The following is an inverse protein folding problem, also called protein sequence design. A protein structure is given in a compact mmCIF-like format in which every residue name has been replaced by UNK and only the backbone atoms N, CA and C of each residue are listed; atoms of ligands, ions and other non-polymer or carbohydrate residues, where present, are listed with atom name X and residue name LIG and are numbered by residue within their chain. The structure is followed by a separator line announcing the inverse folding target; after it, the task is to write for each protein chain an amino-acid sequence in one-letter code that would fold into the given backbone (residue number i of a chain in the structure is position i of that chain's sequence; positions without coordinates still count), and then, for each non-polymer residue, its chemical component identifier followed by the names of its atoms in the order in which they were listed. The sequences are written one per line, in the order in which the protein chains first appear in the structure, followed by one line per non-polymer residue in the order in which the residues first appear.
data_IF_193374931294
#
_entry.id   IF_193374931294
#
_cell.length_a   1.000
_cell.length_b   1.000
_cell.length_c   1.000
_cell.angle_alpha   90.00
_cell.angle_beta   90.00
_cell.angle_gamma   90.00
#
_symmetry.space_group_name_H-M   'P 1'
#
loop_
_entity.id
_entity.type
_entity.pdbx_description
1 polymer ?
#
# COMPACT_ATOMS: atom_id res chain seq x y z
N UNK A 1 -9.21 14.57 16.01
CA UNK A 1 -9.34 14.33 14.38
C UNK A 1 -9.61 13.07 14.59
N UNK A 2 -10.98 12.96 13.56
CA UNK A 2 -11.83 11.64 13.06
C UNK A 2 -10.78 10.89 12.49
N UNK A 3 -10.07 9.66 12.53
CA UNK A 3 -9.29 8.87 12.14
C UNK A 3 -10.19 8.04 10.38
N UNK A 4 -9.36 9.39 9.38
CA UNK A 4 -9.59 8.76 8.23
C UNK A 4 -9.42 7.26 7.88
N UNK A 5 -10.42 6.40 7.77
CA UNK A 5 -10.22 4.82 8.04
C UNK A 5 -9.68 4.83 6.20
N UNK A 6 -8.17 3.96 6.53
CA UNK A 6 -7.49 3.56 5.29
C UNK A 6 -7.97 3.50 4.06
N UNK A 7 -9.12 3.23 3.97
CA UNK A 7 -9.55 2.98 2.29
C UNK A 7 -10.25 4.49 1.92
N UNK A 8 -10.34 5.36 2.84
CA UNK A 8 -10.76 6.53 2.93
C UNK A 8 -9.84 7.10 2.32
N UNK A 9 -8.40 6.95 2.41
CA UNK A 9 -7.23 7.62 2.34
C UNK A 9 -6.33 7.07 1.10
N UNK A 10 -6.84 5.50 0.72
CA UNK A 10 -6.39 5.33 -0.66
C UNK A 10 -7.24 5.68 -1.98
N UNK A 11 -8.79 6.16 -1.21
CA UNK A 11 -9.18 6.57 -2.68
C UNK A 11 -8.80 8.33 -2.67
N UNK A 12 -8.49 8.94 -1.56
CA UNK A 12 -7.89 10.28 -1.76
C UNK A 12 -6.56 10.19 -2.23
N UNK A 13 -5.18 9.24 -2.10
CA UNK A 13 -4.40 9.21 -2.59
C UNK A 13 -4.55 9.01 -4.57
N UNK A 14 -5.50 8.73 -5.00
CA UNK A 14 -5.66 9.15 -6.37
C UNK A 14 -5.27 10.50 -7.01
N UNK A 15 -5.74 11.51 -5.86
CA UNK A 15 -5.74 13.10 -6.29
C UNK A 15 -4.31 13.58 -6.45
N UNK A 16 -3.60 12.64 -6.02
CA UNK A 16 -1.95 13.28 -5.64
C UNK A 16 -0.95 12.63 -6.35
N UNK A 17 -1.85 11.29 -6.92
CA UNK A 17 -0.05 10.29 -7.69
C UNK A 17 -1.49 10.26 -9.17
N UNK A 18 -0.74 9.74 -10.03
CA UNK A 18 -1.07 9.01 -11.07
C UNK A 18 -1.45 7.77 -11.01
N UNK A 19 -2.55 7.69 -11.84
CA UNK A 19 -3.76 6.58 -11.81
C UNK A 19 -2.76 5.30 -11.69
N UNK A 20 -1.56 4.81 -11.86
CA UNK A 20 -1.07 3.49 -11.95
C UNK A 20 -0.17 3.00 -10.60
N UNK A 21 0.34 4.58 -9.69
CA UNK A 21 0.48 4.31 -8.01
C UNK A 21 -0.63 4.47 -7.90
N UNK A 22 -1.89 5.27 -7.68
CA UNK A 22 -2.87 5.01 -6.90
C UNK A 22 -3.43 3.35 -6.90
N UNK A 23 -3.38 2.66 -8.28
CA UNK A 23 -3.83 1.20 -8.17
C UNK A 23 -2.81 0.22 -7.41
N UNK A 24 -1.29 0.70 -7.73
CA UNK A 24 -0.27 -0.38 -6.93
C UNK A 24 -0.65 -0.36 -5.91
N UNK A 25 -0.83 1.27 -4.82
CA UNK A 25 -1.12 1.02 -3.54
C UNK A 25 -2.09 0.82 -2.88
N UNK A 26 -3.47 0.91 -3.76
CA UNK A 26 -4.61 0.12 -3.54
C UNK A 26 -4.49 -1.49 -3.29
N UNK A 27 -3.73 -2.43 -4.44
CA UNK A 27 -3.88 -3.75 -4.56
C UNK A 27 -2.53 -3.77 -3.50
N UNK A 28 -1.42 -3.46 -3.21
CA UNK A 28 -0.75 -4.24 -2.13
C UNK A 28 -1.21 -3.57 -0.66
N UNK A 29 -2.28 -2.20 -0.32
CA UNK A 29 -2.99 -2.52 0.75
C UNK A 29 -3.98 -3.68 1.07
N UNK A 30 -4.53 -3.78 -0.49
CA UNK A 30 -5.20 -5.17 -0.05
C UNK A 30 -4.92 -6.63 0.02
N UNK A 31 -4.00 -6.44 -0.26
CA UNK A 31 -2.74 -8.20 -0.30
C UNK A 31 -2.79 -7.87 1.23
N UNK A 32 -2.15 -6.98 1.62
CA UNK A 32 -1.04 -7.44 2.92
C UNK A 32 -2.35 -7.30 4.06
N UNK A 33 -3.86 -6.67 4.07
CA UNK A 33 -5.19 -6.65 4.85
C UNK A 33 -5.71 -8.11 4.64
N UNK A 34 -5.85 -8.93 3.48
CA UNK A 34 -6.02 -10.45 3.31
C UNK A 34 -4.89 -11.27 4.22
N UNK A 35 -3.80 -11.08 4.46
CA UNK A 35 -2.37 -12.12 4.79
C UNK A 35 -2.70 -11.14 6.58
N UNK A 36 -2.95 -10.16 7.20
CA UNK A 36 -3.32 -9.88 8.24
C UNK A 36 -4.64 -10.30 8.87
N UNK A 37 -5.49 -10.79 8.20
CA UNK A 37 -6.78 -11.16 8.67
C UNK A 37 -7.02 -12.32 8.31
N UNK A 38 -5.40 -13.16 7.84
CA UNK A 38 -5.78 -14.70 7.69
C UNK A 38 -6.18 -16.20 8.84
N UNK A 39 -7.00 -16.68 8.74
CA UNK A 39 -7.69 -17.50 9.11
C UNK A 39 -6.31 -18.83 9.29
N UNK A 40 -6.47 -19.52 11.08
CA UNK A 40 -5.79 -20.30 10.91
C UNK A 40 -5.50 -21.00 10.31
N UNK A 41 -6.13 -21.45 8.99
CA UNK A 41 -6.16 -22.96 8.09
C UNK A 41 -5.69 -22.29 6.68
N UNK A 42 -5.66 -21.01 6.54
CA UNK A 42 -5.27 -20.82 5.32
C UNK A 42 -3.58 -20.85 5.30
N UNK A 43 -2.88 -21.06 4.07
CA UNK A 43 -1.38 -21.23 3.51
C UNK A 43 -0.80 -19.91 4.11
N UNK A 44 -0.10 -20.20 4.74
CA UNK A 44 0.86 -18.89 5.42
C UNK A 44 1.41 -18.74 4.30
N UNK A 45 2.02 -16.79 3.74
CA UNK A 45 2.56 -16.44 3.05
C UNK A 45 3.51 -16.96 2.80
N UNK A 46 4.29 -17.17 1.38
CA UNK A 46 5.78 -17.25 1.50
C UNK A 46 6.75 -16.41 1.85
N UNK A 47 7.62 -16.41 2.12
CA UNK A 47 9.16 -15.85 2.34
C UNK A 47 9.17 -14.58 1.08
N UNK A 48 8.77 -15.59 -0.01
CA UNK A 48 9.07 -14.43 -1.05
C UNK A 48 8.04 -13.41 -1.41
N UNK A 49 7.10 -14.09 -1.63
CA UNK A 49 5.64 -12.87 -1.05
C UNK A 49 5.97 -11.79 -0.37
N UNK A 50 6.36 -11.79 0.87
CA UNK A 50 6.62 -11.11 1.93
C UNK A 50 7.75 -10.18 1.52
N UNK A 51 8.99 -10.47 0.75
CA UNK A 51 9.58 -9.59 0.41
C UNK A 51 9.19 -8.51 -0.85
N UNK A 52 8.12 -9.53 -1.45
CA UNK A 52 8.10 -8.69 -3.08
C UNK A 52 7.24 -7.32 -2.57
N UNK A 53 6.03 -8.22 -1.29
CA UNK A 53 5.45 -6.90 -1.11
C UNK A 53 6.43 -5.75 0.08
N UNK A 54 6.82 -6.31 0.75
CA UNK A 54 8.29 -4.78 1.31
C UNK A 54 9.19 -4.03 0.23
N UNK A 55 9.28 -5.02 -0.49
CA UNK A 55 10.09 -4.22 -1.90
C UNK A 55 8.93 -3.50 -2.54
N UNK A 56 7.96 -3.27 -2.71
CA UNK A 56 6.79 -2.60 -3.57
C UNK A 56 6.39 -1.66 -2.38
N UNK A 57 6.02 -1.72 -1.42
CA UNK A 57 5.93 -0.61 -0.04
C UNK A 57 6.86 0.09 0.05
N UNK A 58 8.29 0.27 -0.20
CA UNK A 58 9.55 0.75 -0.32
C UNK A 58 9.20 1.56 -1.30
N UNK A 59 9.11 0.94 -2.78
CA UNK A 59 8.90 1.84 -4.32
C UNK A 59 7.58 2.81 -3.85
N UNK A 60 6.96 2.26 -3.26
CA UNK A 60 5.58 3.42 -3.27
C UNK A 60 5.90 3.91 -2.59
N UNK A 61 6.40 4.48 -0.84
CA UNK A 61 6.81 4.94 -0.50
C UNK A 61 7.66 6.00 -0.82
N UNK A 62 8.84 6.06 -1.65
CA UNK A 62 9.62 6.42 -2.12
C UNK A 62 9.19 7.40 -3.17
N UNK A 63 8.13 6.54 -4.36
CA UNK A 63 7.45 7.75 -4.67
C UNK A 63 6.56 8.50 -4.47
N UNK A 64 5.94 8.40 -3.43
CA UNK A 64 5.31 9.20 -2.80
C UNK A 64 5.51 10.13 -1.43
N UNK A 65 6.90 10.12 -1.15
CA UNK A 65 7.62 11.01 -0.68
C UNK A 65 7.60 12.48 -2.08
N UNK A 66 6.93 13.46 -1.74
CA UNK A 66 7.33 14.79 -2.59
C UNK A 66 8.65 15.81 -2.40
N UNK A 67 9.27 14.64 -4.02
CA UNK A 67 10.26 15.63 -4.12
C UNK A 67 10.92 17.16 -3.41
N UNK A 68 11.51 16.96 -2.89
CA UNK A 68 11.26 18.21 -1.69
C UNK A 68 12.30 19.61 -2.79
N UNK A 69 11.43 19.83 -3.79
CA UNK A 69 11.93 20.52 -4.67
C UNK A 69 10.97 22.17 -4.23
N UNK A 70 12.12 22.77 -3.34
CA UNK A 70 11.36 23.90 -2.09
C UNK A 70 11.25 25.13 -3.31
N UNK A 71 10.64 26.04 -3.70
CA UNK A 71 10.42 26.81 -4.35
C UNK A 71 11.78 28.30 -3.19
#
# INVERSE_FOLDING_TARGET
MPECKMRAQLLAVSRFVDLETARRVSALWYALSRVAHHDDYALAPTATELRDWHREATHLCAALMPSTETP
#
